data_IF_555432895179
#
_entry.id   IF_555432895179
#
_cell.length_a   1.000
_cell.length_b   1.000
_cell.length_c   1.000
_cell.angle_alpha   90.00
_cell.angle_beta   90.00
_cell.angle_gamma   90.00
#
_symmetry.space_group_name_H-M   'P 1'
#
loop_
_entity.id
_entity.type
_entity.pdbx_description
1 polymer ?
#
# COMPACT_ATOMS: atom_id res chain seq x y z
N UNK A 1 3.51 28.97 -7.58
CA UNK A 1 2.40 29.54 -7.19
C UNK A 1 1.80 28.57 -6.39
N UNK A 2 1.67 28.64 -4.67
CA UNK A 2 1.34 27.51 -4.02
C UNK A 2 -0.18 27.44 -4.02
N UNK A 3 -0.67 26.63 -4.36
CA UNK A 3 -1.86 25.95 -4.40
C UNK A 3 -2.57 25.14 -3.29
N UNK A 4 -3.65 26.18 -1.94
CA UNK A 4 -3.94 25.68 -1.30
C UNK A 4 -6.05 24.92 -1.40
N UNK A 5 -5.49 23.54 -0.78
CA UNK A 5 -6.30 22.43 -1.29
C UNK A 5 -7.43 22.70 0.69
N UNK A 6 -8.74 22.88 0.21
CA UNK A 6 -9.51 22.53 1.70
C UNK A 6 -10.20 21.06 1.31
N UNK A 7 -10.23 20.49 2.55
CA UNK A 7 -10.93 18.94 2.40
C UNK A 7 -11.83 18.86 3.51
N UNK A 8 -13.17 18.64 3.14
CA UNK A 8 -14.08 18.28 4.59
C UNK A 8 -13.63 16.98 4.78
N UNK A 9 -13.10 16.77 6.20
CA UNK A 9 -12.95 15.38 6.58
C UNK A 9 -14.37 15.11 8.26
N UNK A 10 -14.51 14.02 7.93
CA UNK A 10 -15.62 13.77 9.13
C UNK A 10 -15.28 13.98 10.34
N UNK A 11 -15.92 14.33 11.61
CA UNK A 11 -15.59 14.85 12.66
C UNK A 11 -14.81 13.76 13.66
N UNK A 12 -14.88 12.36 13.30
CA UNK A 12 -14.23 11.29 14.06
C UNK A 12 -12.56 11.47 13.82
N UNK A 13 -13.10 11.84 12.43
CA UNK A 13 -11.25 11.67 11.90
C UNK A 13 -10.70 13.01 11.98
N UNK A 14 -11.20 13.95 12.06
CA UNK A 14 -10.50 15.24 13.00
C UNK A 14 -10.21 14.88 14.39
N UNK A 15 -11.20 14.48 15.24
CA UNK A 15 -10.52 14.42 16.82
C UNK A 15 -9.51 13.53 16.52
N UNK A 16 -9.07 12.59 15.79
CA UNK A 16 -8.16 11.62 15.87
C UNK A 16 -6.79 12.33 15.05
N UNK A 17 -7.36 13.02 14.00
CA UNK A 17 -6.05 14.23 13.58
C UNK A 17 -5.24 15.08 14.51
N UNK A 18 -6.41 15.97 15.52
CA UNK A 18 -5.91 16.36 16.82
C UNK A 18 -5.30 15.88 18.07
N UNK A 19 -5.50 14.74 18.27
CA UNK A 19 -5.02 13.70 19.07
C UNK A 19 -3.59 13.13 18.84
N UNK A 20 -3.26 13.28 17.40
CA UNK A 20 -1.72 12.77 17.48
C UNK A 20 -1.27 14.46 16.42
N UNK A 21 -1.42 15.82 17.16
CA UNK A 21 -1.21 17.26 16.42
C UNK A 21 0.51 17.45 16.02
N UNK A 22 0.73 16.26 16.24
CA UNK A 22 2.62 16.32 16.02
C UNK A 22 2.86 15.37 14.60
N UNK A 23 1.90 15.15 13.86
CA UNK A 23 2.00 14.77 12.94
C UNK A 23 1.29 15.65 11.60
N UNK A 24 2.34 16.38 10.76
CA UNK A 24 2.22 16.71 9.68
C UNK A 24 0.94 16.07 8.85
N UNK A 25 -0.28 16.73 9.14
CA UNK A 25 -0.94 16.27 8.39
C UNK A 25 -1.13 16.60 6.68
N UNK A 26 -0.91 17.87 6.42
CA UNK A 26 -0.81 18.38 5.70
C UNK A 26 -0.04 17.61 4.45
N UNK A 27 1.05 16.92 4.66
CA UNK A 27 1.97 16.07 3.83
C UNK A 27 1.07 14.91 3.92
N UNK A 28 0.70 14.29 4.90
CA UNK A 28 -0.09 13.22 4.87
C UNK A 28 -1.05 13.48 3.51
N UNK A 29 -2.10 14.56 3.69
CA UNK A 29 -3.36 14.71 2.79
C UNK A 29 -2.34 14.48 1.30
N UNK A 30 -1.14 15.37 1.13
CA UNK A 30 -0.50 15.41 -0.28
C UNK A 30 0.34 14.06 -0.81
N UNK A 31 0.51 13.45 0.02
CA UNK A 31 0.94 11.83 -0.20
C UNK A 31 0.34 11.45 -0.37
N UNK A 32 -1.33 11.33 -0.15
CA UNK A 32 -1.88 10.19 0.29
C UNK A 32 -2.51 10.64 -1.66
N UNK A 33 -2.76 12.10 -1.74
CA UNK A 33 -3.50 12.71 -3.05
C UNK A 33 -2.49 12.09 -4.33
N UNK A 34 -1.06 12.22 -4.03
CA UNK A 34 -0.33 11.84 -4.83
C UNK A 34 0.08 10.39 -5.47
N UNK A 35 -0.79 9.21 -3.98
CA UNK A 35 -0.42 7.93 -4.43
C UNK A 35 -1.71 7.51 -5.00
N UNK A 36 -2.71 8.20 -4.88
CA UNK A 36 -4.33 8.34 -5.75
C UNK A 36 -3.96 8.25 -7.43
N UNK A 37 -2.87 9.63 -7.55
CA UNK A 37 -2.90 9.83 -9.27
C UNK A 37 -2.25 8.41 -9.59
N UNK A 38 -0.83 8.27 -8.84
CA UNK A 38 -0.15 7.09 -9.50
C UNK A 38 -1.03 5.87 -9.54
N UNK A 39 -1.40 5.77 -8.48
CA UNK A 39 -2.67 4.49 -8.46
C UNK A 39 -3.32 4.30 -9.76
N UNK A 40 -3.99 5.53 -9.82
CA UNK A 40 -5.01 5.79 -11.06
C UNK A 40 -4.08 5.49 -12.68
N UNK A 41 -3.03 6.12 -12.30
CA UNK A 41 -2.01 5.83 -13.55
C UNK A 41 -1.64 4.50 -13.98
N UNK A 42 -1.76 3.85 -12.84
CA UNK A 42 -0.75 2.38 -12.92
C UNK A 42 -2.49 1.38 -13.39
N UNK A 43 -3.16 1.73 -12.43
CA UNK A 43 -4.91 0.72 -13.49
C UNK A 43 -4.86 1.10 -14.77
N UNK A 44 -4.09 2.21 -15.40
CA UNK A 44 -4.73 2.10 -16.73
C UNK A 44 -3.61 1.09 -17.62
N UNK A 45 -2.11 1.53 -17.45
CA UNK A 45 -1.03 1.31 -18.32
C UNK A 45 -0.56 0.09 -17.61
N UNK A 46 -0.61 -0.42 -16.41
CA UNK A 46 0.09 -1.29 -15.41
C UNK A 46 1.82 -1.18 -15.50
N UNK A 47 1.86 0.16 -15.68
CA UNK A 47 3.49 0.84 -15.93
C UNK A 47 3.63 1.68 -14.60
N UNK A 48 4.77 1.76 -13.87
CA UNK A 48 4.87 2.63 -13.52
C UNK A 48 6.29 4.37 -14.09
N UNK A 49 6.03 5.41 -13.95
CA UNK A 49 6.91 6.30 -14.49
C UNK A 49 8.31 6.45 -13.62
N UNK A 50 9.53 6.49 -14.25
CA UNK A 50 10.78 6.88 -13.14
C UNK A 50 9.91 7.67 -12.04
N UNK A 51 9.65 8.87 -12.14
CA UNK A 51 8.84 10.04 -10.87
C UNK A 51 8.32 9.30 -10.09
N UNK A 52 7.37 8.54 -10.51
CA UNK A 52 6.55 7.87 -9.89
C UNK A 52 6.81 6.46 -9.12
N UNK A 53 7.56 5.70 -9.52
CA UNK A 53 8.73 4.95 -8.83
C UNK A 53 9.72 5.19 -8.18
N UNK A 54 10.11 6.54 -8.10
CA UNK A 54 11.26 7.24 -6.96
C UNK A 54 10.34 7.71 -5.60
N UNK A 55 9.26 8.15 -6.09
CA UNK A 55 7.99 8.12 -4.67
C UNK A 55 7.51 7.61 -3.71
N UNK A 56 7.20 6.26 -5.16
CA UNK A 56 6.90 4.71 -4.39
C UNK A 56 8.12 4.32 -3.41
N UNK A 57 9.74 4.10 -3.88
CA UNK A 57 10.80 3.77 -3.21
C UNK A 57 10.77 4.40 -1.77
N UNK A 58 10.19 5.88 -2.27
CA UNK A 58 10.62 7.26 -0.81
C UNK A 58 9.91 6.57 0.20
N UNK A 59 8.30 6.63 -0.06
CA UNK A 59 7.83 6.15 0.59
C UNK A 59 7.07 4.86 0.97
N UNK A 60 8.19 4.04 0.79
CA UNK A 60 7.91 2.73 1.00
C UNK A 60 6.49 1.97 0.60
N UNK A 61 5.98 2.30 -0.18
CA UNK A 61 4.20 2.01 -0.78
C UNK A 61 4.41 1.82 -2.56
N UNK A 62 3.55 0.77 -2.50
CA UNK A 62 3.47 0.50 -4.63
C UNK A 62 2.41 0.15 -4.21
N UNK A 63 1.81 0.44 -5.75
CA UNK A 63 0.35 0.70 -6.42
C UNK A 63 -0.63 -0.37 -6.36
N UNK A 64 0.33 -1.76 -6.69
CA UNK A 64 0.13 -3.07 -6.36
C UNK A 64 -0.51 -3.39 -4.98
N UNK A 65 0.26 -2.82 -3.94
CA UNK A 65 -0.47 -3.50 -2.54
C UNK A 65 -1.61 -3.03 -2.12
N UNK A 66 -2.46 -2.11 -3.19
CA UNK A 66 -4.06 -1.51 -2.92
C UNK A 66 -4.46 -2.32 -3.58
N UNK A 67 -4.46 -3.24 -4.69
CA UNK A 67 -5.01 -4.68 -5.58
C UNK A 67 -5.65 -5.37 -4.31
N UNK A 68 -6.75 -6.12 -4.63
CA UNK A 68 -7.13 -7.44 -3.68
C UNK A 68 -6.09 -8.51 -4.59
N UNK A 69 -5.79 -9.24 -3.57
CA UNK A 69 -5.04 -10.51 -3.81
C UNK A 69 -6.23 -11.27 -5.00
N UNK A 70 -5.77 -12.10 -5.86
CA UNK A 70 -6.23 -12.90 -6.71
C UNK A 70 -6.69 -13.78 -6.34
N UNK A 71 -8.02 -14.25 -6.41
CA UNK A 71 -9.11 -15.27 -5.38
C UNK A 71 -8.01 -16.65 -6.14
N UNK A 72 -7.70 -17.07 -7.01
CA UNK A 72 -6.92 -18.56 -7.01
C UNK A 72 -5.32 -18.59 -6.47
N UNK A 73 -4.95 -17.58 -5.98
CA UNK A 73 -3.57 -17.40 -5.17
C UNK A 73 -4.20 -17.47 -3.61
N UNK A 74 -5.59 -16.35 -3.47
CA UNK A 74 -6.33 -16.51 -1.95
C UNK A 74 -6.82 -18.51 -1.54
N UNK A 75 -6.80 -19.24 -2.83
CA UNK A 75 -7.37 -20.49 -2.70
C UNK A 75 -6.18 -21.34 -2.16
N UNK A 76 -5.55 -21.78 -2.89
CA UNK A 76 -4.24 -22.20 -3.18
C UNK A 76 -3.81 -21.58 -1.57
N UNK A 77 -3.58 -21.20 -1.12
CA UNK A 77 -3.38 -20.82 0.61
C UNK A 77 -4.33 -21.09 1.64
N UNK A 78 -5.33 -21.31 1.22
CA UNK A 78 -6.46 -22.05 2.00
C UNK A 78 -6.21 -23.43 1.57
N UNK A 79 -5.83 -24.12 0.53
CA UNK A 79 -5.51 -25.48 0.96
C UNK A 79 -4.02 -25.73 1.17
N UNK A 80 -2.91 -24.92 1.01
CA UNK A 80 -1.77 -25.41 1.65
C UNK A 80 -1.93 -24.98 3.27
N UNK A 81 -2.56 -24.45 3.92
CA UNK A 81 -3.02 -24.57 5.25
C UNK A 81 -3.73 -25.58 5.75
N UNK A 82 -4.41 -26.16 4.85
CA UNK A 82 -4.84 -28.00 5.14
C UNK A 82 -4.22 -28.56 4.90
N UNK A 83 -3.03 -28.40 4.55
CA UNK A 83 -2.24 -29.56 4.37
C UNK A 83 -1.08 -29.62 5.40
N UNK A 84 -0.47 -30.95 5.76
CA UNK A 84 0.40 -30.68 6.90
C UNK A 84 2.12 -30.37 6.74
N UNK A 85 2.26 -29.18 7.66
CA UNK A 85 3.12 -28.33 7.18
C UNK A 85 4.54 -29.55 7.46
N UNK A 86 5.39 -29.28 6.13
CA UNK A 86 7.04 -29.95 6.16
C UNK A 86 7.56 -29.28 7.02
N UNK A 87 8.08 -30.39 8.07
CA UNK A 87 8.84 -30.17 9.37
C UNK A 87 10.64 -30.06 8.43
N UNK A 88 10.41 -28.84 8.03
CA UNK A 88 12.15 -28.26 7.25
C UNK A 88 12.95 -28.16 9.11
N UNK A 89 14.51 -28.71 9.04
CA UNK A 89 15.02 -28.53 10.23
C UNK A 89 15.90 -27.35 9.67
N UNK A 90 16.47 -27.74 8.36
CA UNK A 90 17.89 -26.38 7.83
C UNK A 90 16.94 -25.93 6.58
N UNK A 91 17.71 -25.36 5.91
CA UNK A 91 17.13 -24.24 4.97
C UNK A 91 17.88 -25.25 3.47
N UNK A 92 18.29 -25.95 4.29
CA UNK A 92 19.06 -27.00 2.92
C UNK A 92 18.24 -28.11 2.39
N UNK A 93 17.07 -28.51 3.64
CA UNK A 93 16.33 -28.97 3.27
C UNK A 93 15.16 -28.90 2.06
N UNK A 94 14.87 -27.59 1.90
CA UNK A 94 13.89 -27.05 0.93
C UNK A 94 14.62 -27.19 -0.69
N UNK A 95 15.39 -27.45 -0.72
CA UNK A 95 16.37 -27.17 -2.05
C UNK A 95 16.95 -28.88 -2.26
N UNK A 96 16.36 -30.02 -1.70
CA UNK A 96 17.13 -31.41 -2.01
C UNK A 96 15.54 -31.69 -2.82
#
# INVERSE_FOLDING_TARGET
MMATITLPVPDELYMRMEHFSWVKWSEVARNSIRKREIFEKYLRSGELSDEDAEFCDKTDWHPADELPLREDYVQRLEDLKKETPLKVRDVSDIFE
#
